data_IF_578724971608
#
_entry.id   IF_578724971608
#
_cell.length_a   1.000
_cell.length_b   1.000
_cell.length_c   1.000
_cell.angle_alpha   90.00
_cell.angle_beta   90.00
_cell.angle_gamma   90.00
#
_symmetry.space_group_name_H-M   'P 1'
#
loop_
_entity.id
_entity.type
_entity.pdbx_description
1 polymer ?
#
# COMPACT_ATOMS: atom_id res chain seq x y z
N UNK A 1 18.27 -12.67 -84.77
CA UNK A 1 18.57 -13.24 -84.01
C UNK A 1 19.52 -12.88 -82.80
N UNK A 2 19.04 -11.94 -81.35
CA UNK A 2 20.12 -11.85 -80.44
C UNK A 2 19.00 -11.98 -79.17
N UNK A 3 19.53 -12.91 -77.89
CA UNK A 3 17.87 -12.87 -77.51
C UNK A 3 18.52 -11.73 -76.34
N UNK A 4 16.89 -11.77 -75.75
CA UNK A 4 17.02 -10.33 -74.33
C UNK A 4 16.73 -11.39 -73.54
N UNK A 5 17.95 -11.55 -72.48
CA UNK A 5 17.78 -12.28 -71.15
C UNK A 5 17.10 -11.01 -69.97
N UNK A 6 16.24 -10.99 -69.50
CA UNK A 6 15.60 -10.53 -68.27
C UNK A 6 15.89 -10.99 -66.97
N UNK A 7 16.34 -10.22 -66.05
CA UNK A 7 16.79 -9.88 -64.50
C UNK A 7 15.84 -9.50 -63.55
N UNK A 8 14.95 -10.04 -63.76
CA UNK A 8 13.82 -9.68 -62.51
C UNK A 8 13.12 -10.49 -62.42
N UNK A 9 13.43 -11.60 -61.22
CA UNK A 9 12.32 -12.11 -60.55
C UNK A 9 13.36 -13.37 -59.34
N UNK A 10 14.16 -13.30 -58.60
CA UNK A 10 14.55 -13.63 -57.51
C UNK A 10 15.19 -13.26 -56.28
N UNK A 11 14.88 -11.98 -56.12
CA UNK A 11 14.77 -11.05 -54.69
C UNK A 11 13.85 -11.05 -53.64
N UNK A 12 12.19 -11.61 -54.40
CA UNK A 12 11.59 -11.31 -53.24
C UNK A 12 10.98 -11.59 -52.55
N UNK A 13 11.71 -13.86 -52.85
CA UNK A 13 10.75 -14.98 -52.15
C UNK A 13 11.48 -14.97 -51.14
N UNK A 14 13.31 -14.16 -50.95
CA UNK A 14 13.82 -14.80 -49.61
C UNK A 14 13.54 -14.10 -48.78
N UNK A 15 12.89 -12.83 -48.96
CA UNK A 15 12.86 -11.45 -47.70
C UNK A 15 11.68 -11.78 -47.02
N UNK A 16 10.50 -12.38 -47.81
CA UNK A 16 8.91 -12.94 -47.15
C UNK A 16 9.51 -13.91 -46.06
N UNK A 17 10.28 -15.05 -45.97
CA UNK A 17 9.95 -15.96 -45.29
C UNK A 17 11.17 -16.16 -43.97
N UNK A 18 12.08 -14.75 -43.56
CA UNK A 18 12.90 -14.50 -42.69
C UNK A 18 11.82 -13.86 -41.55
N UNK A 19 10.81 -13.28 -42.02
CA UNK A 19 9.89 -12.39 -41.55
C UNK A 19 8.75 -12.97 -40.91
N UNK A 20 8.82 -14.50 -40.16
CA UNK A 20 7.88 -15.07 -39.92
C UNK A 20 8.58 -15.96 -38.94
N UNK A 21 9.74 -16.02 -38.45
CA UNK A 21 10.44 -16.45 -37.16
C UNK A 21 11.24 -15.36 -36.02
N UNK A 22 10.84 -13.98 -36.39
CA UNK A 22 11.61 -13.07 -36.04
C UNK A 22 10.36 -12.57 -34.95
N UNK A 23 9.81 -12.98 -34.17
CA UNK A 23 9.41 -13.01 -32.79
C UNK A 23 9.52 -12.01 -31.75
N UNK A 24 9.42 -11.65 -30.77
CA UNK A 24 9.87 -10.86 -29.89
C UNK A 24 11.00 -10.96 -29.58
N UNK A 25 11.85 -12.03 -29.78
CA UNK A 25 12.91 -12.59 -28.98
C UNK A 25 14.18 -11.74 -29.59
N UNK A 26 14.19 -11.07 -30.49
CA UNK A 26 15.33 -10.13 -31.29
C UNK A 26 16.11 -9.33 -29.89
N UNK A 27 17.36 -9.77 -29.55
CA UNK A 27 18.21 -9.15 -29.01
C UNK A 27 18.45 -7.72 -28.56
N UNK A 28 17.84 -7.36 -29.75
CA UNK A 28 17.83 -5.95 -29.79
C UNK A 28 16.45 -5.02 -29.38
N UNK A 29 15.68 -5.88 -29.61
CA UNK A 29 14.54 -5.69 -29.03
C UNK A 29 14.03 -5.96 -27.75
N UNK A 30 14.75 -6.84 -27.04
CA UNK A 30 14.78 -7.35 -25.95
C UNK A 30 15.47 -6.18 -25.22
N UNK A 31 16.58 -5.63 -25.25
CA UNK A 31 17.24 -4.32 -25.02
C UNK A 31 16.37 -3.17 -24.85
N UNK A 32 15.17 -3.25 -25.77
CA UNK A 32 14.04 -1.75 -26.11
C UNK A 32 13.04 -2.05 -24.77
N UNK A 33 12.67 -3.28 -24.46
CA UNK A 33 11.69 -4.13 -23.36
C UNK A 33 12.81 -3.68 -21.62
N UNK A 34 14.08 -3.88 -21.93
CA UNK A 34 15.13 -3.58 -20.53
C UNK A 34 15.01 -2.06 -20.22
N UNK A 35 15.10 -1.36 -21.87
CA UNK A 35 14.94 0.15 -21.16
C UNK A 35 13.59 0.55 -20.80
N UNK A 36 12.86 0.17 -20.91
CA UNK A 36 11.03 0.33 -20.59
C UNK A 36 11.45 0.04 -18.95
N UNK A 37 11.92 -1.48 -18.37
CA UNK A 37 11.99 -1.77 -17.55
C UNK A 37 12.50 -1.84 -16.56
N UNK A 38 13.88 -0.60 -17.04
CA UNK A 38 14.58 0.14 -16.23
C UNK A 38 14.00 1.42 -15.86
N UNK A 39 13.44 1.97 -16.84
CA UNK A 39 12.78 3.62 -16.78
C UNK A 39 11.94 3.08 -15.53
N UNK A 40 10.81 2.18 -15.56
CA UNK A 40 9.98 1.73 -14.81
C UNK A 40 10.42 1.11 -13.36
N UNK A 41 11.73 1.02 -13.11
CA UNK A 41 12.03 0.49 -11.90
C UNK A 41 12.67 1.85 -10.95
N UNK A 42 13.05 3.06 -12.23
CA UNK A 42 13.87 4.54 -11.70
C UNK A 42 12.89 5.37 -10.94
N UNK A 43 11.34 5.16 -11.80
CA UNK A 43 10.72 5.86 -11.47
C UNK A 43 9.48 5.11 -10.02
N UNK A 44 9.35 4.02 -9.95
CA UNK A 44 8.93 3.30 -8.65
C UNK A 44 10.24 3.63 -7.46
N UNK A 45 11.36 3.42 -8.11
CA UNK A 45 12.20 3.86 -7.00
C UNK A 45 12.12 5.04 -6.24
N UNK A 46 11.61 6.51 -7.10
CA UNK A 46 11.95 7.80 -6.65
C UNK A 46 10.20 7.97 -6.38
N UNK A 47 9.30 7.24 -6.55
CA UNK A 47 7.86 7.02 -6.12
C UNK A 47 8.09 6.48 -4.43
N UNK A 48 8.91 5.18 -4.46
CA UNK A 48 9.07 4.41 -3.31
C UNK A 48 9.80 6.10 -2.18
N UNK A 49 10.96 6.44 -2.37
CA UNK A 49 11.35 7.59 -1.92
C UNK A 49 10.77 8.44 -1.47
N UNK A 50 9.72 9.24 -2.59
CA UNK A 50 8.80 10.14 -2.24
C UNK A 50 7.85 9.70 -1.38
N UNK A 51 7.33 8.40 -1.39
CA UNK A 51 6.41 7.81 -0.30
C UNK A 51 7.08 7.78 0.88
N UNK A 52 8.44 7.32 1.13
CA UNK A 52 8.59 7.29 2.40
C UNK A 52 9.04 8.75 3.00
N UNK A 53 9.58 9.84 2.09
CA UNK A 53 9.68 11.06 2.79
C UNK A 53 7.93 11.49 3.48
N UNK A 54 7.14 11.21 2.51
CA UNK A 54 5.82 11.69 3.04
C UNK A 54 5.29 10.69 4.32
N UNK A 55 5.57 9.63 4.43
CA UNK A 55 5.57 8.86 5.64
C UNK A 55 5.81 9.37 6.65
N UNK A 56 7.40 9.85 6.81
CA UNK A 56 8.32 10.52 6.96
C UNK A 56 7.77 11.59 7.66
N UNK A 57 6.95 12.74 6.95
CA UNK A 57 6.37 13.94 7.55
C UNK A 57 5.09 13.47 8.29
N UNK A 58 4.30 12.76 7.74
CA UNK A 58 2.76 11.81 8.57
C UNK A 58 3.36 11.71 9.81
N UNK A 59 4.32 11.09 9.94
CA UNK A 59 4.58 10.49 11.91
C UNK A 59 5.26 11.85 12.55
N UNK A 60 5.70 12.60 11.47
CA UNK A 60 6.09 14.48 12.83
C UNK A 60 4.96 14.88 12.83
N UNK A 61 4.30 15.00 11.93
CA UNK A 61 2.90 15.48 12.62
C UNK A 61 1.88 14.58 13.10
N UNK A 62 1.56 13.57 13.19
CA UNK A 62 0.68 12.65 14.14
C UNK A 62 1.35 12.73 15.31
N UNK A 63 2.74 12.82 15.78
CA UNK A 63 3.34 12.69 17.52
C UNK A 63 3.16 14.24 17.27
N UNK A 64 3.55 15.66 16.79
CA UNK A 64 3.18 17.12 16.72
C UNK A 64 1.47 17.51 17.32
N UNK A 65 0.92 16.54 16.46
CA UNK A 65 -0.90 16.72 16.69
C UNK A 65 -1.21 15.93 18.20
N UNK A 66 -0.18 14.95 18.48
CA UNK A 66 -0.28 14.10 20.05
C UNK A 66 -0.09 14.90 20.86
N UNK A 67 1.35 15.58 20.94
CA UNK A 67 1.70 16.39 21.90
C UNK A 67 1.10 17.95 22.36
N UNK A 68 0.61 18.13 20.88
CA UNK A 68 -0.52 19.50 21.39
C UNK A 68 -1.72 19.21 22.09
N UNK A 69 -2.25 18.05 21.96
CA UNK A 69 -3.86 17.40 22.47
C UNK A 69 -3.63 17.09 23.28
N UNK A 70 -2.16 16.54 23.66
CA UNK A 70 -2.09 15.95 25.15
C UNK A 70 -1.72 17.04 26.76
N UNK A 71 -0.34 18.11 25.61
CA UNK A 71 -0.12 19.33 26.91
C UNK A 71 -1.31 20.09 27.07
N UNK A 72 -3.06 20.41 26.19
CA UNK A 72 -3.99 21.12 26.23
C UNK A 72 -4.82 20.22 27.62
N UNK A 73 -4.54 18.94 27.67
CA UNK A 73 -5.62 17.72 28.35
C UNK A 73 -5.35 18.27 29.81
N UNK A 74 -3.27 18.07 30.15
CA UNK A 74 -2.00 17.94 31.06
C UNK A 74 -2.33 19.86 31.86
N UNK A 75 -2.42 20.72 30.97
CA UNK A 75 -2.45 21.97 31.01
C UNK A 75 -3.89 22.27 31.64
N UNK A 76 -5.23 21.90 31.62
CA UNK A 76 -6.20 21.75 32.37
C UNK A 76 -6.29 21.32 33.51
N UNK A 77 -6.00 19.80 33.36
CA UNK A 77 -6.10 19.09 34.90
C UNK A 77 -4.55 19.79 35.93
N UNK A 78 -4.03 20.47 35.10
CA UNK A 78 -3.04 20.96 36.54
C UNK A 78 -3.64 22.21 36.69
N UNK A 79 -4.46 23.02 35.99
CA UNK A 79 -5.09 24.18 36.56
C UNK A 79 -6.27 23.74 37.47
N UNK A 80 -7.24 22.82 36.96
CA UNK A 80 -8.07 22.22 38.36
C UNK A 80 -7.50 21.56 39.23
N UNK A 81 -6.09 20.81 38.87
CA UNK A 81 -5.87 20.49 40.77
C UNK A 81 -5.58 21.76 41.55
N UNK A 82 -4.77 23.22 40.80
CA UNK A 82 -4.17 24.28 41.09
C UNK A 82 -5.77 24.95 41.90
N UNK A 83 -6.67 25.29 41.39
CA UNK A 83 -7.66 25.92 41.73
C UNK A 83 -8.48 25.26 42.68
N UNK A 84 -8.43 23.76 42.69
CA UNK A 84 -8.97 23.13 43.58
C UNK A 84 -8.33 23.08 44.98
N UNK A 85 -6.90 23.46 44.96
CA UNK A 85 -6.06 23.47 46.24
C UNK A 85 -6.20 24.93 47.01
N UNK A 86 -6.10 25.97 45.42
CA UNK A 86 -6.49 27.08 46.36
C UNK A 86 -7.86 27.15 46.89
N UNK A 87 -9.12 26.82 46.59
CA UNK A 87 -9.86 26.85 47.09
C UNK A 87 -10.11 26.36 48.43
N UNK A 88 -9.47 25.03 48.76
CA UNK A 88 -9.54 24.54 50.10
C UNK A 88 -8.49 25.82 50.89
N UNK A 89 -7.44 26.34 50.46
CA UNK A 89 -6.23 26.93 51.30
C UNK A 89 -7.05 28.24 51.67
N UNK A 90 -7.79 29.14 50.91
CA UNK A 90 -8.61 29.88 51.39
C UNK A 90 -10.15 30.41 51.94
N UNK A 91 -10.51 29.10 51.75
CA UNK A 91 -11.93 28.85 51.87
C UNK A 91 -12.86 29.88 51.46
N UNK A 92 -13.39 30.52 52.42
CA UNK A 92 -14.43 31.95 52.04
C UNK A 92 -13.76 32.76 51.73
N UNK A 93 -12.09 33.08 51.30
CA UNK A 93 -11.79 33.79 50.58
C UNK A 93 -11.18 33.48 48.87
N UNK A 94 -12.10 32.07 48.71
CA UNK A 94 -11.23 31.51 46.88
C UNK A 94 -12.40 32.33 46.25
N UNK A 95 -11.23 32.75 45.56
CA UNK A 95 -11.52 34.11 44.33
C UNK A 95 -12.62 33.40 43.61
N UNK A 96 -13.64 33.84 42.72
CA UNK A 96 -14.65 34.04 41.85
C UNK A 96 -14.34 33.55 40.31
N UNK A 97 -13.66 32.77 40.36
CA UNK A 97 -13.29 32.31 38.72
C UNK A 97 -13.95 33.21 37.14
N UNK A 98 -15.43 33.05 37.68
CA UNK A 98 -16.13 33.17 36.66
C UNK A 98 -16.90 34.62 36.59
N UNK A 99 -15.31 35.57 36.69
CA UNK A 99 -15.67 37.05 36.85
C UNK A 99 -14.63 37.63 36.45
N UNK A 100 -14.55 38.77 35.63
CA UNK A 100 -13.55 39.58 34.66
C UNK A 100 -13.41 39.20 33.31
N UNK A 101 -12.30 39.06 33.22
CA UNK A 101 -12.01 38.96 31.65
C UNK A 101 -12.47 37.48 31.22
N UNK A 102 -12.35 36.14 31.97
CA UNK A 102 -12.90 35.12 31.75
C UNK A 102 -13.87 34.41 32.11
N UNK A 103 -14.62 35.32 32.30
CA UNK A 103 -16.21 35.38 32.85
C UNK A 103 -16.95 34.73 32.20
N UNK A 104 -17.22 35.02 30.67
CA UNK A 104 -17.79 34.20 29.77
C UNK A 104 -16.92 32.73 29.20
N UNK A 105 -15.76 32.34 29.73
CA UNK A 105 -15.16 31.04 29.00
C UNK A 105 -14.59 30.53 30.22
N UNK A 106 -15.06 30.53 31.31
CA UNK A 106 -14.49 29.65 32.81
C UNK A 106 -14.51 28.62 32.44
N UNK A 107 -14.66 27.64 32.81
CA UNK A 107 -14.93 25.75 32.80
C UNK A 107 -15.36 25.64 31.47
N UNK A 108 -14.60 26.36 29.97
CA UNK A 108 -14.78 25.52 28.95
C UNK A 108 -13.77 25.12 28.52
N UNK A 109 -13.95 24.45 27.41
CA UNK A 109 -12.77 23.73 26.72
C UNK A 109 -12.29 24.39 25.64
N UNK A 110 -10.94 23.85 25.66
CA UNK A 110 -10.27 24.68 24.41
C UNK A 110 -10.57 23.55 22.95
N UNK A 111 -11.10 24.61 21.71
CA UNK A 111 -11.71 23.69 20.89
C UNK A 111 -10.80 23.01 20.24
N UNK A 112 -9.24 23.19 20.52
CA UNK A 112 -8.18 22.20 20.25
C UNK A 112 -8.44 20.63 20.57
N UNK A 113 -9.30 20.41 21.48
CA UNK A 113 -9.22 19.28 22.19
C UNK A 113 -11.17 18.28 21.60
N UNK A 114 -11.52 19.19 20.47
CA UNK A 114 -12.96 18.41 20.25
C UNK A 114 -12.27 17.58 18.93
N UNK A 115 -10.86 17.83 18.25
CA UNK A 115 -10.33 17.16 17.51
C UNK A 115 -9.16 16.21 17.78
N UNK A 116 -9.20 14.98 18.49
CA UNK A 116 -8.51 13.95 19.03
C UNK A 116 -7.88 13.78 17.64
N UNK A 117 -6.37 13.50 17.92
CA UNK A 117 -5.30 13.40 17.29
C UNK A 117 -5.47 11.93 16.26
N UNK A 118 -5.21 12.25 14.96
CA UNK A 118 -5.26 11.31 13.85
C UNK A 118 -4.25 10.14 14.59
N UNK A 119 -4.78 8.30 14.78
CA UNK A 119 -3.94 7.45 14.71
C UNK A 119 -3.20 6.84 13.83
N UNK A 120 -2.01 6.79 13.56
CA UNK A 120 -1.09 6.22 12.57
C UNK A 120 -1.95 4.86 11.66
N UNK A 121 -1.87 4.85 10.60
CA UNK A 121 -2.60 3.73 9.82
C UNK A 121 -2.28 2.10 9.98
N UNK A 122 -1.17 2.12 10.87
CA UNK A 122 -0.79 0.71 11.30
C UNK A 122 -1.34 0.08 12.38
N UNK A 123 -1.31 1.14 13.38
CA UNK A 123 -1.69 1.11 14.79
C UNK A 123 -3.54 1.06 14.75
N UNK A 124 -4.26 1.76 14.10
CA UNK A 124 -5.43 1.63 13.57
C UNK A 124 -6.11 0.21 13.68
N UNK A 125 -7.51 -0.30 14.20
CA UNK A 125 -7.90 -1.13 14.18
C UNK A 125 -8.62 -1.62 12.66
N UNK A 126 -8.63 -2.68 12.28
CA UNK A 126 -8.91 -2.99 10.79
C UNK A 126 -10.75 -3.51 10.64
N UNK A 127 -11.10 -3.40 11.60
CA UNK A 127 -12.43 -3.48 11.89
C UNK A 127 -13.57 -2.46 13.17
N UNK A 128 -14.04 -1.79 12.60
CA UNK A 128 -14.66 -1.24 13.39
C UNK A 128 -15.72 -2.16 13.29
N UNK A 129 -16.61 -1.69 15.07
CA UNK A 129 -17.49 -2.45 14.89
C UNK A 129 -18.79 -1.59 15.25
N UNK A 130 -18.52 -0.27 15.03
CA UNK A 130 -19.19 0.72 15.57
C UNK A 130 -20.18 0.96 14.43
N UNK A 131 -21.19 1.74 14.14
CA UNK A 131 -22.23 2.86 12.94
C UNK A 131 -22.79 3.78 13.15
N UNK A 132 -23.06 4.70 12.71
CA UNK A 132 -23.79 5.43 13.55
C UNK A 132 -25.25 5.33 13.48
N UNK A 133 -26.13 5.37 14.44
CA UNK A 133 -27.15 4.61 14.90
C UNK A 133 -27.57 3.99 15.39
N UNK A 134 -26.21 2.94 16.22
CA UNK A 134 -26.09 2.30 16.64
C UNK A 134 -26.52 2.91 18.44
N UNK A 135 -27.15 1.88 19.23
CA UNK A 135 -27.31 2.18 20.91
C UNK A 135 -25.92 1.60 21.61
N UNK A 136 -25.22 2.65 22.53
CA UNK A 136 -24.26 2.21 23.11
C UNK A 136 -23.96 3.03 24.49
N UNK A 137 -23.32 2.06 25.04
CA UNK A 137 -23.44 2.61 26.84
C UNK A 137 -22.14 2.82 26.77
N UNK A 138 -21.89 3.98 27.80
CA UNK A 138 -20.46 4.40 28.03
C UNK A 138 -20.27 4.17 29.09
N UNK A 139 -18.93 3.28 29.29
CA UNK A 139 -18.19 2.31 30.58
C UNK A 139 -17.22 3.45 31.26
N UNK A 140 -16.78 4.33 31.22
CA UNK A 140 -15.68 5.13 31.88
C UNK A 140 -16.24 6.99 31.57
N UNK A 141 -15.76 7.52 32.07
CA UNK A 141 -15.95 8.68 32.17
C UNK A 141 -16.72 9.53 33.22
N UNK A 142 -17.40 10.63 32.69
CA UNK A 142 -18.35 11.33 33.80
C UNK A 142 -19.80 10.98 33.70
N UNK A 143 -19.93 10.52 32.51
CA UNK A 143 -21.59 10.20 31.78
C UNK A 143 -21.33 8.69 32.12
N UNK A 144 -20.67 8.12 33.12
CA UNK A 144 -20.27 6.38 32.77
C UNK A 144 -22.06 5.98 32.92
N UNK A 145 -22.52 4.78 32.22
CA UNK A 145 -23.91 4.02 32.74
C UNK A 145 -24.81 4.89 31.66
N UNK A 146 -24.48 5.89 31.16
CA UNK A 146 -25.80 6.69 29.95
C UNK A 146 -25.52 6.12 28.80
N UNK A 147 -26.93 5.51 27.95
CA UNK A 147 -26.93 4.58 26.98
C UNK A 147 -27.48 5.45 25.96
N UNK A 148 -27.11 5.70 24.82
CA UNK A 148 -27.25 7.08 23.75
C UNK A 148 -27.19 6.45 22.57
N UNK A 149 -27.40 7.04 21.14
CA UNK A 149 -26.82 6.53 19.73
C UNK A 149 -26.02 7.38 19.23
N UNK A 150 -25.26 6.50 18.70
CA UNK A 150 -24.09 7.37 17.78
C UNK A 150 -24.78 7.76 17.05
N UNK A 151 -23.93 9.09 16.75
CA UNK A 151 -24.39 10.13 15.81
C UNK A 151 -23.25 10.31 14.84
N UNK A 152 -21.80 10.15 14.91
CA UNK A 152 -20.84 9.67 13.85
C UNK A 152 -19.62 9.06 14.61
N UNK A 153 -18.95 8.50 13.31
CA UNK A 153 -17.57 7.27 13.87
C UNK A 153 -16.59 8.33 12.93
N UNK A 154 -15.56 8.03 14.18
CA UNK A 154 -14.30 8.90 13.27
C UNK A 154 -13.61 7.48 13.22
N UNK A 155 -13.05 6.91 11.99
CA UNK A 155 -12.27 5.98 11.72
C UNK A 155 -10.74 6.45 11.94
N UNK A 156 -10.66 7.14 12.18
CA UNK A 156 -9.15 8.18 11.83
C UNK A 156 -7.98 8.14 13.21
N UNK A 157 -9.39 8.77 14.19
CA UNK A 157 -9.13 9.25 15.65
C UNK A 157 -9.20 7.70 16.67
N UNK A 158 -10.60 6.57 16.01
CA UNK A 158 -11.09 5.93 16.92
C UNK A 158 -11.70 6.23 18.00
N UNK A 159 -12.56 7.12 17.49
CA UNK A 159 -13.59 8.35 18.12
C UNK A 159 -15.31 7.97 17.65
N UNK A 160 -15.65 7.94 18.66
CA UNK A 160 -17.16 7.91 18.14
C UNK A 160 -18.47 9.86 19.09
N UNK A 161 -18.90 9.85 18.37
CA UNK A 161 -19.77 11.00 18.78
C UNK A 161 -21.08 10.58 19.20
N UNK A 162 -21.47 10.58 20.55
CA UNK A 162 -23.07 10.12 21.03
C UNK A 162 -23.23 11.28 21.39
N UNK A 163 -24.90 11.49 20.67
CA UNK A 163 -25.74 12.39 21.47
C UNK A 163 -26.01 12.36 22.87
N UNK A 164 -25.94 13.35 23.31
CA UNK A 164 -26.35 14.04 24.56
C UNK A 164 -25.38 13.78 25.22
N UNK A 165 -24.24 12.98 24.56
CA UNK A 165 -22.89 12.43 25.77
C UNK A 165 -21.65 13.16 25.55
N UNK A 166 -21.31 13.05 26.89
CA UNK A 166 -19.55 13.80 27.27
C UNK A 166 -20.42 15.67 26.65
N UNK A 167 -20.96 16.30 26.66
CA UNK A 167 -21.53 17.53 26.66
C UNK A 167 -20.41 18.45 27.94
N UNK A 168 -19.81 19.35 26.64
CA UNK A 168 -18.90 20.46 27.39
C UNK A 168 -18.96 21.28 26.63
N UNK A 169 -19.03 22.93 27.72
CA UNK A 169 -18.78 24.54 26.82
C UNK A 169 -17.67 24.53 26.03
N UNK A 170 -17.13 24.86 24.69
CA UNK A 170 -16.08 24.88 23.94
C UNK A 170 -15.73 26.06 24.05
N UNK A 171 -14.38 26.94 23.85
CA UNK A 171 -14.37 28.42 23.60
C UNK A 171 -14.20 28.68 22.11
N UNK A 172 -15.72 29.50 21.93
CA UNK A 172 -15.49 29.47 20.09
C UNK A 172 -14.64 30.54 19.95
N UNK A 173 -13.31 30.61 19.28
CA UNK A 173 -12.40 31.46 18.39
C UNK A 173 -13.34 32.58 17.62
N UNK A 174 -12.44 34.08 17.71
CA UNK A 174 -13.19 34.74 17.21
C UNK A 174 -13.76 34.70 15.48
N UNK A 175 -12.17 34.25 14.84
CA UNK A 175 -13.02 33.63 13.64
C UNK A 175 -14.25 32.90 12.87
N UNK A 176 -14.17 31.70 13.97
CA UNK A 176 -15.64 31.30 14.26
C UNK A 176 -16.64 31.94 14.41
N UNK A 177 -16.58 32.83 15.27
CA UNK A 177 -17.88 33.86 15.87
C UNK A 177 -18.84 34.67 14.39
N UNK A 178 -17.66 34.62 13.79
CA UNK A 178 -17.89 35.36 12.66
C UNK A 178 -18.57 34.95 11.61
N UNK A 179 -18.21 33.89 11.43
CA UNK A 179 -18.20 32.93 10.37
C UNK A 179 -19.32 32.12 10.38
N UNK A 180 -20.16 31.83 11.34
CA UNK A 180 -21.05 30.99 12.18
C UNK A 180 -22.43 32.03 12.44
N UNK A 181 -22.26 32.84 12.42
CA UNK A 181 -22.97 34.38 13.67
C UNK A 181 -23.43 34.02 14.92
N UNK A 182 -22.49 33.11 15.67
CA UNK A 182 -22.73 32.96 16.90
C UNK A 182 -22.20 34.25 17.52
N UNK A 183 -23.12 34.37 18.72
CA UNK A 183 -23.25 35.80 19.19
C UNK A 183 -22.63 35.48 20.81
N UNK A 184 -22.74 34.04 21.03
CA UNK A 184 -21.92 33.30 22.35
C UNK A 184 -20.34 33.32 22.23
N UNK A 185 -19.55 33.47 23.34
CA UNK A 185 -17.90 33.20 23.26
C UNK A 185 -18.10 32.09 23.63
N UNK A 186 -18.75 30.83 24.13
CA UNK A 186 -18.95 29.48 24.51
C UNK A 186 -20.12 28.68 24.14
N UNK A 187 -20.00 27.55 23.25
CA UNK A 187 -21.38 26.49 22.73
C UNK A 187 -21.22 25.03 22.91
N UNK A 188 -22.24 24.59 23.78
CA UNK A 188 -21.91 23.07 24.49
C UNK A 188 -22.15 22.61 22.78
N UNK A 189 -21.11 21.30 22.91
CA UNK A 189 -20.97 20.55 21.91
C UNK A 189 -20.42 19.17 22.68
N UNK A 190 -21.30 17.79 21.87
CA UNK A 190 -20.37 16.51 22.53
C UNK A 190 -19.08 16.21 21.96
N UNK A 191 -18.27 16.28 23.12
CA UNK A 191 -17.00 15.73 22.99
C UNK A 191 -16.66 14.37 22.43
N UNK A 192 -16.15 14.07 21.22
CA UNK A 192 -15.74 12.50 20.95
C UNK A 192 -14.93 11.92 22.12
N UNK A 193 -15.81 10.69 22.39
CA UNK A 193 -15.38 9.50 23.62
C UNK A 193 -14.46 8.74 22.79
N UNK A 194 -13.47 8.22 22.76
CA UNK A 194 -12.79 6.81 22.56
C UNK A 194 -13.89 5.29 22.39
N UNK A 195 -13.63 4.89 21.32
CA UNK A 195 -14.07 3.41 20.98
C UNK A 195 -13.75 2.29 22.45
N UNK A 196 -12.71 2.41 23.24
CA UNK A 196 -12.75 1.68 23.50
C UNK A 196 -13.58 1.66 25.35
N UNK A 197 -13.93 2.50 25.66
CA UNK A 197 -14.81 3.62 27.05
C UNK A 197 -16.03 3.06 26.62
N UNK A 198 -16.27 2.54 25.27
CA UNK A 198 -17.80 2.49 25.13
C UNK A 198 -18.18 1.00 24.53
N UNK A 199 -19.75 0.47 25.03
CA UNK A 199 -19.86 -0.80 24.67
C UNK A 199 -21.60 -0.77 23.57
N UNK A 200 -21.52 -1.85 22.75
CA UNK A 200 -22.55 -2.05 22.09
C UNK A 200 -23.84 -2.24 22.80
N UNK A 201 -24.96 -1.55 22.80
CA UNK A 201 -26.35 -2.54 23.60
C UNK A 201 -27.08 -2.90 22.02
N UNK A 202 -27.47 -4.31 22.45
CA UNK A 202 -28.20 -5.03 21.72
C UNK A 202 -29.14 -5.53 22.43
N UNK A 203 -30.69 -5.31 21.90
CA UNK A 203 -32.03 -5.55 22.44
C UNK A 203 -31.96 -7.02 21.72
N UNK A 204 -32.15 -8.27 23.01
CA UNK A 204 -32.62 -9.65 22.32
C UNK A 204 -33.43 -9.77 22.67
N UNK A 205 -34.83 -10.71 22.44
CA UNK A 205 -35.82 -11.48 22.35
C UNK A 205 -35.51 -12.74 23.35
N UNK A 206 -35.09 -12.84 24.79
CA UNK A 206 -35.31 -14.09 25.39
C UNK A 206 -36.41 -14.77 25.61
N UNK A 207 -37.32 -15.65 25.25
CA UNK A 207 -38.65 -15.75 24.87
C UNK A 207 -39.48 -15.05 24.78
N UNK A 208 -40.24 -14.47 25.50
CA UNK A 208 -41.45 -13.73 25.45
C UNK A 208 -40.85 -12.02 26.36
N UNK A 209 -39.56 -12.08 26.89
CA UNK A 209 -39.30 -10.57 27.38
C UNK A 209 -38.42 -10.05 26.12
N UNK A 210 -38.31 -9.02 25.94
CA UNK A 210 -37.00 -8.50 25.23
C UNK A 210 -36.29 -7.19 26.31
N UNK A 211 -34.97 -7.81 26.91
CA UNK A 211 -34.02 -7.23 27.24
C UNK A 211 -32.91 -6.66 26.80
N UNK A 212 -32.34 -5.50 26.83
CA UNK A 212 -30.74 -5.18 26.36
C UNK A 212 -30.07 -5.73 27.27
N UNK A 213 -29.09 -5.92 26.34
CA UNK A 213 -27.86 -6.81 26.43
C UNK A 213 -26.34 -5.54 26.31
N UNK A 214 -25.83 -5.94 27.33
CA UNK A 214 -24.17 -4.53 26.84
C UNK A 214 -23.46 -5.69 26.35
N UNK A 215 -23.12 -5.87 25.01
CA UNK A 215 -22.07 -6.34 24.82
C UNK A 215 -20.61 -5.96 25.14
N UNK A 216 -20.00 -7.16 25.84
CA UNK A 216 -18.52 -6.90 26.59
C UNK A 216 -17.54 -6.86 25.28
N UNK A 217 -17.42 -7.96 24.47
CA UNK A 217 -16.52 -7.81 23.48
C UNK A 217 -17.49 -8.44 22.21
N UNK A 218 -16.84 -7.70 21.10
CA UNK A 218 -17.58 -7.96 19.65
C UNK A 218 -16.15 -8.22 18.87
N UNK A 219 -16.90 -9.15 17.41
CA UNK A 219 -15.44 -8.97 16.87
C UNK A 219 -16.25 -9.48 15.22
N UNK A 220 -15.48 -9.14 14.25
CA UNK A 220 -15.78 -8.95 12.73
C UNK A 220 -15.60 -10.45 12.44
N UNK A 221 -17.26 -10.68 11.46
CA UNK A 221 -16.99 -12.27 11.26
C UNK A 221 -17.27 -12.40 9.57
N UNK A 222 -17.63 -13.02 8.92
CA UNK A 222 -18.37 -13.79 7.43
C UNK A 222 -19.58 -13.98 7.91
N UNK A 223 -20.11 -13.79 6.84
CA UNK A 223 -20.28 -13.45 5.58
C UNK A 223 -19.85 -12.15 5.59
N UNK A 224 -19.73 -11.80 4.22
CA UNK A 224 -19.17 -10.04 3.98
C UNK A 224 -20.19 -9.95 2.72
N UNK A 225 -21.15 -9.10 3.34
CA UNK A 225 -22.75 -8.49 2.60
C UNK A 225 -22.28 -7.65 1.51
N UNK A 226 -22.73 -7.70 0.48
CA UNK A 226 -22.58 -6.97 -0.85
C UNK A 226 -23.50 -5.88 -0.15
N UNK A 227 -23.18 -4.37 -0.33
CA UNK A 227 -24.09 -3.35 0.31
C UNK A 227 -24.09 -2.20 -0.90
N UNK A 228 -25.01 -1.12 -1.05
CA UNK A 228 -25.31 0.18 -2.20
C UNK A 228 -24.15 0.52 -2.04
N UNK A 229 -23.81 1.38 -2.65
CA UNK A 229 -22.80 2.20 -2.71
C UNK A 229 -22.86 3.36 -1.87
N UNK A 230 -23.84 3.62 -1.41
CA UNK A 230 -24.08 5.22 -0.66
C UNK A 230 -23.57 4.34 0.98
N UNK A 231 -24.04 3.22 1.11
CA UNK A 231 -24.18 3.06 2.22
C UNK A 231 -22.59 3.17 2.96
N UNK A 232 -22.55 3.38 4.55
CA UNK A 232 -21.40 4.09 5.22
C UNK A 232 -21.01 2.70 6.02
N UNK A 233 -22.07 1.80 6.46
CA UNK A 233 -21.66 0.39 6.95
C UNK A 233 -20.45 -0.21 6.20
N UNK A 234 -19.94 -1.13 7.24
CA UNK A 234 -19.09 -1.90 6.49
C UNK A 234 -19.70 -2.88 5.82
N UNK A 235 -18.91 -3.98 5.08
CA UNK A 235 -19.48 -5.56 4.36
C UNK A 235 -19.37 -6.37 5.69
N UNK A 236 -18.32 -6.43 6.40
CA UNK A 236 -18.43 -7.65 7.44
C UNK A 236 -19.55 -7.55 8.35
N UNK A 237 -19.77 -8.64 8.77
CA UNK A 237 -20.65 -9.09 9.80
C UNK A 237 -20.22 -8.73 11.10
N UNK A 238 -20.53 -8.38 12.18
CA UNK A 238 -20.25 -8.34 13.71
C UNK A 238 -21.09 -9.39 14.48
N UNK A 239 -20.17 -10.27 15.61
CA UNK A 239 -20.78 -10.95 16.46
C UNK A 239 -20.41 -10.73 17.50
N UNK A 240 -20.82 -11.15 18.70
CA UNK A 240 -20.69 -10.95 20.12
C UNK A 240 -19.70 -12.31 20.11
N UNK A 241 -18.52 -11.98 21.00
CA UNK A 241 -17.30 -12.62 20.90
C UNK A 241 -17.86 -13.83 21.89
N UNK A 242 -17.23 -15.05 21.48
CA UNK A 242 -18.01 -16.84 22.15
C UNK A 242 -19.38 -17.23 21.95
N UNK A 243 -20.30 -15.81 21.81
CA UNK A 243 -21.57 -16.63 21.49
C UNK A 243 -21.67 -15.87 19.68
N UNK A 244 -22.19 -16.98 18.82
CA UNK A 244 -22.09 -17.35 18.05
C UNK A 244 -23.68 -16.34 17.49
N UNK A 245 -23.99 -15.04 18.12
CA UNK A 245 -25.42 -14.33 17.49
C UNK A 245 -24.40 -13.07 17.01
N UNK A 246 -24.98 -13.25 16.22
CA UNK A 246 -25.24 -11.84 14.77
C UNK A 246 -25.29 -10.38 15.74
N UNK A 247 -25.08 -9.59 15.66
CA UNK A 247 -24.97 -8.03 15.81
C UNK A 247 -25.98 -7.15 14.52
N UNK A 248 -26.79 -7.21 14.23
CA UNK A 248 -27.56 -6.73 12.85
C UNK A 248 -27.00 -5.09 12.82
N UNK A 249 -26.46 -4.38 11.66
CA UNK A 249 -25.87 -3.52 11.49
C UNK A 249 -27.19 -2.36 11.40
N UNK A 250 -27.27 -0.86 12.15
CA UNK A 250 -28.23 0.02 11.99
C UNK A 250 -28.77 0.13 10.29
N UNK A 251 -30.12 0.55 10.65
CA UNK A 251 -30.49 0.33 9.16
C UNK A 251 -30.04 1.87 8.76
N UNK A 252 -29.80 2.08 7.75
CA UNK A 252 -29.75 3.30 7.14
C UNK A 252 -30.57 3.87 5.93
N UNK A 253 -30.45 4.59 6.05
CA UNK A 253 -32.08 5.94 5.59
C UNK A 253 -31.14 6.17 4.02
N UNK A 254 -31.71 5.51 2.77
CA UNK A 254 -31.41 6.09 1.64
C UNK A 254 -31.33 7.40 1.16
N UNK A 255 -29.79 7.90 1.06
CA UNK A 255 -29.71 9.67 0.56
C UNK A 255 -30.63 9.66 -0.84
N UNK A 256 -31.84 10.74 -0.75
CA UNK A 256 -32.44 11.10 -1.64
C UNK A 256 -31.41 12.01 -2.26
N UNK A 257 -31.38 11.41 -3.45
CA UNK A 257 -30.19 12.32 -4.84
C UNK A 257 -31.00 12.99 -5.81
N UNK A 258 -30.70 13.90 -5.77
CA UNK A 258 -32.07 15.18 -6.58
C UNK A 258 -30.78 14.85 -8.04
N UNK A 259 -31.82 14.97 -9.08
CA UNK A 259 -30.89 15.05 -10.37
C UNK A 259 -30.50 16.73 -10.59
N UNK A 260 -29.65 17.09 -10.73
CA UNK A 260 -29.06 18.74 -11.17
C UNK A 260 -29.12 18.80 -12.36
N UNK A 261 -29.55 19.93 -12.76
CA UNK A 261 -30.17 20.93 -13.82
C UNK A 261 -28.03 20.51 -15.00
N UNK A 262 -27.43 20.47 -14.76
CA UNK A 262 -25.75 19.75 -15.35
C UNK A 262 -25.90 17.58 -15.67
N UNK A 263 -26.93 17.61 -14.59
CA UNK A 263 -26.82 15.75 -15.19
C UNK A 263 -27.18 15.58 -16.37
N UNK A 264 -26.87 14.04 -16.88
CA UNK A 264 -27.21 13.68 -18.09
C UNK A 264 -28.09 13.02 -17.67
N UNK A 265 -29.33 13.11 -18.35
CA UNK A 265 -30.69 12.14 -18.17
C UNK A 265 -30.26 10.39 -18.39
N UNK A 266 -30.94 9.47 -17.83
CA UNK A 266 -31.09 8.11 -17.64
C UNK A 266 -31.05 7.55 -19.06
N UNK A 267 -31.93 8.33 -19.98
CA UNK A 267 -31.81 7.92 -20.93
C UNK A 267 -30.76 7.85 -22.18
N UNK A 268 -30.07 9.43 -22.28
CA UNK A 268 -28.97 9.52 -22.69
C UNK A 268 -27.66 8.72 -22.52
N UNK A 269 -27.41 8.47 -20.94
CA UNK A 269 -26.26 7.65 -20.11
C UNK A 269 -26.54 5.76 -20.63
N UNK A 270 -28.08 6.24 -21.02
CA UNK A 270 -27.79 4.18 -20.87
C UNK A 270 -27.77 4.17 -22.98
N UNK A 271 -28.06 4.78 -23.25
CA UNK A 271 -27.59 4.51 -25.28
C UNK A 271 -26.52 4.23 -25.62
N UNK A 272 -26.61 2.97 -25.64
CA UNK A 272 -25.60 2.19 -26.40
C UNK A 272 -25.50 2.52 -27.99
N UNK A 273 -24.38 3.50 -27.70
CA UNK A 273 -23.89 4.59 -29.19
C UNK A 273 -22.89 3.03 -29.95
N UNK A 274 -22.15 2.55 -28.79
CA UNK A 274 -20.61 2.21 -29.50
C UNK A 274 -21.05 0.66 -30.50
N UNK A 275 -20.82 0.28 -31.37
CA UNK A 275 -20.61 -0.38 -32.19
C UNK A 275 -19.22 -1.42 -32.28
N UNK A 276 -18.80 -2.45 -32.01
CA UNK A 276 -17.57 -2.27 -32.54
C UNK A 276 -17.32 -3.14 -33.87
N UNK A 277 -16.12 -2.31 -34.81
CA UNK A 277 -15.79 -2.51 -35.75
C UNK A 277 -14.84 -3.23 -35.97
N UNK A 278 -14.32 -3.98 -36.97
CA UNK A 278 -13.00 -4.88 -37.21
C UNK A 278 -12.09 -3.66 -37.94
N UNK A 279 -13.06 -3.17 -39.05
CA UNK A 279 -12.37 -2.79 -40.14
C UNK A 279 -12.00 -1.36 -40.09
N UNK A 280 -12.69 -0.66 -39.14
CA UNK A 280 -12.52 0.68 -39.01
C UNK A 280 -12.31 1.42 -37.29
N UNK A 281 -11.52 1.67 -36.67
CA UNK A 281 -10.99 1.66 -35.53
C UNK A 281 -11.83 2.60 -34.66
N UNK A 282 -12.27 2.55 -33.69
CA UNK A 282 -13.28 3.29 -32.92
C UNK A 282 -12.72 4.89 -32.60
N UNK A 283 -12.21 5.42 -33.29
CA UNK A 283 -11.40 6.54 -33.45
C UNK A 283 -10.63 6.65 -34.69
N UNK A 284 -10.61 8.13 -34.58
CA UNK A 284 -8.88 8.74 -35.79
C UNK A 284 -7.57 8.20 -35.36
N UNK A 285 -7.06 8.06 -36.27
CA UNK A 285 -5.67 7.56 -35.85
C UNK A 285 -4.64 8.73 -34.99
N UNK A 286 -5.12 9.46 -35.44
CA UNK A 286 -4.79 11.02 -34.99
C UNK A 286 -5.04 10.89 -32.89
N UNK A 287 -6.10 10.70 -32.93
CA UNK A 287 -5.89 10.36 -31.37
C UNK A 287 -5.18 9.81 -30.59
N UNK A 288 -4.66 8.30 -30.87
CA UNK A 288 -3.66 7.91 -30.71
C UNK A 288 -2.07 8.32 -29.75
N UNK A 289 -1.98 9.56 -30.61
CA UNK A 289 -1.02 10.34 -30.16
C UNK A 289 -1.23 11.24 -29.13
N UNK A 290 -2.76 11.98 -28.99
CA UNK A 290 -2.96 12.54 -27.96
C UNK A 290 -3.07 11.63 -26.27
N UNK A 291 -3.73 10.03 -26.47
CA UNK A 291 -3.97 9.49 -25.72
C UNK A 291 -2.82 8.69 -25.00
N UNK A 292 -1.39 8.41 -25.96
CA UNK A 292 -0.19 8.41 -25.50
C UNK A 292 0.85 8.84 -26.55
N UNK A 293 1.82 9.28 -25.48
CA UNK A 293 3.58 9.72 -25.79
C UNK A 293 3.95 8.79 -26.74
N UNK A 294 3.92 8.95 -28.03
CA UNK A 294 4.52 8.42 -29.29
C UNK A 294 5.91 8.02 -28.81
N UNK A 295 6.64 8.61 -28.70
CA UNK A 295 8.19 8.92 -28.13
C UNK A 295 8.21 8.33 -26.93
N UNK A 296 7.07 7.98 -25.61
CA UNK A 296 7.74 7.30 -24.49
C UNK A 296 8.65 6.43 -24.57
N UNK A 297 9.62 6.43 -23.32
CA UNK A 297 9.99 5.44 -23.34
C UNK A 297 9.43 4.43 -22.18
N UNK A 298 8.08 4.34 -21.75
CA UNK A 298 7.23 3.25 -21.48
C UNK A 298 6.33 3.13 -22.65
N UNK A 299 6.60 2.83 -23.60
CA UNK A 299 5.91 2.22 -24.57
C UNK A 299 6.44 0.91 -24.69
N UNK A 300 5.41 -0.02 -24.83
CA UNK A 300 5.30 -1.48 -25.11
C UNK A 300 4.56 -2.18 -26.53
N UNK A 301 3.77 -1.59 -27.21
CA UNK A 301 3.79 -1.79 -28.10
C UNK A 301 3.95 -0.88 -29.37
N UNK A 302 4.90 -1.87 -30.64
CA UNK A 302 5.43 -0.74 -31.31
C UNK A 302 5.13 -1.19 -32.33
N UNK A 303 4.77 -0.71 -33.22
CA UNK A 303 4.83 -0.89 -35.02
C UNK A 303 5.42 -2.27 -35.63
N UNK A 304 5.36 -2.51 -36.94
CA UNK A 304 6.03 -3.69 -37.41
C UNK A 304 7.32 -2.83 -38.27
N UNK A 305 7.05 -1.71 -38.88
CA UNK A 305 8.17 -1.13 -39.48
C UNK A 305 9.42 -1.00 -38.07
N UNK A 306 8.98 -0.36 -36.99
CA UNK A 306 9.99 -0.02 -35.91
C UNK A 306 10.58 -1.66 -35.67
N UNK A 307 9.52 -2.43 -35.58
CA UNK A 307 10.43 -3.61 -34.88
C UNK A 307 11.40 -4.14 -36.11
N UNK A 308 11.06 -3.85 -37.29
CA UNK A 308 11.73 -4.50 -38.26
C UNK A 308 13.14 -3.38 -38.95
N UNK A 309 13.23 -2.06 -38.44
CA UNK A 309 14.00 -1.11 -38.61
C UNK A 309 15.07 -1.54 -37.37
N UNK A 310 14.62 -2.62 -36.09
CA UNK A 310 15.79 -2.43 -35.06
C UNK A 310 15.79 -3.99 -35.29
N UNK A 311 15.64 -4.96 -35.71
CA UNK A 311 15.97 -6.39 -36.43
C UNK A 311 17.03 -6.28 -37.67
N UNK A 312 16.96 -5.08 -38.79
CA UNK A 312 18.31 -4.54 -39.35
C UNK A 312 19.20 -3.79 -38.97
N UNK A 313 18.99 -3.42 -37.75
CA UNK A 313 19.75 -2.69 -37.05
C UNK A 313 21.01 -3.54 -36.47
N UNK A 314 19.92 -4.93 -36.07
CA UNK A 314 20.71 -5.85 -35.44
C UNK A 314 21.92 -6.65 -36.69
N UNK A 315 21.30 -6.36 -37.13
CA UNK A 315 22.03 -7.30 -39.19
C UNK A 315 22.67 -6.60 -39.38
N UNK A 316 22.94 -5.35 -39.19
CA UNK A 316 23.84 -4.53 -39.91
C UNK A 316 24.91 -4.69 -38.45
N UNK A 317 24.80 -4.08 -37.02
CA UNK A 317 25.65 -4.71 -36.15
C UNK A 317 26.53 -5.84 -36.36
N UNK A 318 26.06 -6.80 -36.75
CA UNK A 318 26.48 -8.62 -36.92
C UNK A 318 27.42 -8.61 -38.17
N UNK A 319 26.88 -7.84 -39.14
CA UNK A 319 27.46 -7.56 -40.40
C UNK A 319 29.30 -6.99 -39.88
N UNK A 320 28.94 -5.60 -39.34
CA UNK A 320 29.89 -4.85 -39.39
C UNK A 320 31.01 -5.81 -38.29
N UNK A 321 30.78 -6.55 -37.17
CA UNK A 321 31.66 -7.21 -36.77
C UNK A 321 32.18 -8.47 -37.20
N UNK A 322 31.46 -9.10 -38.29
CA UNK A 322 31.93 -9.86 -39.04
C UNK A 322 33.26 -9.29 -39.83
N UNK A 323 32.51 -8.40 -40.48
CA UNK A 323 33.59 -7.48 -41.60
C UNK A 323 35.37 -6.79 -41.14
N UNK A 324 35.00 -7.27 -39.52
CA UNK A 324 36.16 -5.98 -38.88
C UNK A 324 37.27 -6.53 -39.14
N UNK A 325 38.18 -6.24 -40.02
CA UNK A 325 39.46 -6.65 -40.24
C UNK A 325 39.94 -6.70 -39.17
N UNK A 326 40.79 -8.04 -38.70
CA UNK A 326 41.47 -8.21 -37.34
C UNK A 326 43.10 -8.14 -38.14
N UNK A 327 43.69 -7.29 -36.42
CA UNK A 327 45.13 -7.38 -37.23
C UNK A 327 45.47 -8.77 -37.20
N UNK A 328 46.66 -9.07 -37.45
CA UNK A 328 47.25 -10.75 -37.43
C UNK A 328 47.87 -10.95 -36.19
N UNK A 329 48.01 -9.49 -35.07
CA UNK A 329 48.12 -10.31 -33.74
C UNK A 329 46.52 -10.52 -33.11
N UNK A 330 45.54 -9.61 -33.41
CA UNK A 330 44.31 -10.03 -33.20
C UNK A 330 43.70 -11.85 -33.78
N UNK A 331 44.13 -12.11 -35.02
CA UNK A 331 43.78 -13.21 -35.70
C UNK A 331 44.56 -13.83 -34.45
N UNK A 332 45.78 -13.79 -33.78
CA UNK A 332 46.37 -14.87 -33.08
C UNK A 332 45.79 -15.10 -31.96
N UNK A 333 45.25 -13.50 -31.10
CA UNK A 333 44.74 -13.84 -30.02
C UNK A 333 42.91 -14.56 -29.97
N UNK A 334 42.26 -14.65 -31.07
CA UNK A 334 40.94 -15.40 -31.20
C UNK A 334 41.61 -16.87 -31.57
N UNK A 335 42.53 -16.87 -32.41
CA UNK A 335 42.73 -18.58 -32.64
C UNK A 335 43.10 -19.02 -30.82
N UNK A 336 43.94 -18.70 -30.57
CA UNK A 336 44.43 -18.94 -28.41
C UNK A 336 43.09 -18.65 -27.84
N UNK A 337 42.14 -18.17 -27.90
CA UNK A 337 40.82 -17.87 -27.48
C UNK A 337 40.19 -19.00 -28.08
N UNK A 338 40.19 -19.44 -29.21
CA UNK A 338 39.67 -20.23 -29.77
C UNK A 338 40.05 -22.01 -29.20
N UNK A 339 41.36 -22.13 -29.25
CA UNK A 339 42.06 -23.06 -29.08
C UNK A 339 41.61 -23.34 -27.06
N UNK A 340 41.99 -22.50 -26.24
CA UNK A 340 41.86 -22.53 -25.29
C UNK A 340 40.25 -22.75 -25.13
N UNK A 341 39.67 -22.42 -25.87
CA UNK A 341 37.53 -23.06 -25.25
C UNK A 341 37.93 -24.20 -25.69
N UNK A 342 38.32 -24.62 -26.87
CA UNK A 342 38.29 -26.27 -27.07
C UNK A 342 38.85 -27.11 -26.78
N UNK A 343 40.18 -26.54 -25.93
CA UNK A 343 40.70 -27.37 -24.70
C UNK A 343 39.93 -27.45 -23.19
N UNK A 344 39.27 -26.36 -23.50
CA UNK A 344 38.23 -26.27 -21.87
C UNK A 344 37.10 -27.35 -22.23
N UNK A 345 36.78 -27.45 -23.35
CA UNK A 345 35.42 -28.12 -23.83
C UNK A 345 35.54 -29.53 -24.30
N UNK A 346 36.86 -29.65 -24.65
CA UNK A 346 37.49 -31.12 -24.54
C UNK A 346 37.64 -31.63 -23.00
N UNK A 347 38.29 -30.87 -21.90
CA UNK A 347 37.98 -31.04 -20.20
C UNK A 347 36.80 -31.13 -19.59
N UNK A 348 35.84 -31.16 -20.37
CA UNK A 348 34.26 -30.92 -19.90
C UNK A 348 33.44 -31.65 -20.36
N UNK A 349 32.37 -32.79 -19.51
CA UNK A 349 31.52 -33.93 -19.70
C UNK A 349 30.34 -33.05 -20.21
N UNK A 350 29.14 -34.15 -20.72
CA UNK A 350 28.08 -33.41 -21.11
C UNK A 350 27.77 -32.59 -20.62
N UNK A 351 27.39 -32.74 -18.57
CA UNK A 351 27.15 -31.73 -18.04
C UNK A 351 27.69 -30.42 -17.73
N UNK A 352 28.54 -29.93 -18.29
CA UNK A 352 29.17 -28.79 -18.21
C UNK A 352 31.05 -28.66 -17.22
N UNK A 353 30.81 -30.24 -16.13
CA UNK A 353 31.89 -29.86 -15.32
C UNK A 353 33.32 -30.35 -15.91
N UNK A 354 34.35 -29.89 -15.21
CA UNK A 354 36.00 -30.18 -15.82
C UNK A 354 36.07 -31.77 -15.41
N UNK A 355 36.44 -32.24 -16.20
CA UNK A 355 36.71 -33.72 -16.19
C UNK A 355 38.40 -33.88 -15.37
N UNK A 356 38.25 -34.50 -14.63
CA UNK A 356 39.95 -34.26 -13.84
C UNK A 356 40.52 -35.11 -14.59
N UNK A 357 41.89 -35.04 -14.43
CA UNK A 357 42.63 -35.82 -15.20
C UNK A 357 43.08 -36.97 -14.39
N UNK A 358 43.58 -38.10 -14.67
CA UNK A 358 43.82 -39.66 -14.58
C UNK A 358 44.93 -39.77 -13.31
N UNK A 359 45.84 -38.71 -13.77
CA UNK A 359 46.51 -38.35 -12.30
C UNK A 359 45.97 -37.96 -11.12
N UNK A 360 45.42 -36.95 -11.48
CA UNK A 360 44.82 -36.31 -10.29
C UNK A 360 43.49 -37.01 -9.37
N UNK A 361 42.53 -37.84 -10.20
CA UNK A 361 41.83 -39.00 -9.53
C UNK A 361 42.74 -40.15 -9.19
N UNK A 362 44.00 -40.39 -9.28
CA UNK A 362 44.81 -41.52 -8.63
C UNK A 362 45.73 -40.73 -7.87
N UNK A 363 45.80 -39.88 -7.50
CA UNK A 363 46.34 -39.16 -6.52
C UNK A 363 45.27 -38.87 -4.99
N UNK A 364 43.85 -38.19 -5.67
CA UNK A 364 42.92 -38.27 -4.93
C UNK A 364 42.49 -39.49 -3.96
N UNK A 365 42.73 -40.84 -5.04
CA UNK A 365 42.59 -41.85 -4.22
C UNK A 365 43.75 -42.74 -3.82
N UNK A 366 44.85 -42.29 -3.83
CA UNK A 366 46.35 -42.53 -2.86
C UNK A 366 45.90 -41.69 -1.57
N UNK A 367 45.59 -40.00 -1.97
CA UNK A 367 45.84 -39.45 -0.51
C UNK A 367 44.30 -40.13 0.62
N UNK A 368 43.47 -40.42 -0.61
CA UNK A 368 42.17 -40.67 0.49
C UNK A 368 42.35 -42.13 1.07
N UNK A 369 43.00 -43.09 0.57
CA UNK A 369 43.46 -44.10 1.44
C UNK A 369 44.75 -44.65 2.39
N UNK A 370 45.85 -43.14 2.31
CA UNK A 370 46.08 -43.18 3.38
C UNK A 370 45.47 -42.23 4.73
N UNK A 371 44.74 -41.50 4.25
CA UNK A 371 43.59 -40.80 5.52
C UNK A 371 42.78 -42.16 5.85
N UNK A 372 42.37 -42.50 4.77
CA UNK A 372 41.45 -43.46 5.41
C UNK A 372 42.06 -44.72 6.41
N UNK A 373 43.56 -45.39 6.14
CA UNK A 373 44.46 -45.90 6.76
C UNK A 373 44.14 -45.49 8.51
N UNK A 374 43.63 -46.52 9.06
CA UNK A 374 43.36 -46.01 10.56
C UNK A 374 44.76 -45.68 11.11
N UNK A 375 44.96 -44.29 11.58
CA UNK A 375 45.77 -43.87 12.66
C UNK A 375 46.45 -44.75 13.69
N UNK A 376 47.19 -45.44 14.35
CA UNK A 376 47.80 -46.40 14.94
C UNK A 376 47.10 -45.59 16.53
N UNK A 377 46.21 -45.93 17.03
CA UNK A 377 46.08 -45.27 18.70
C UNK A 377 46.96 -46.07 19.38
N UNK A 378 48.25 -45.93 20.17
CA UNK A 378 48.49 -46.56 21.27
C UNK A 378 48.81 -45.24 22.18
N UNK A 379 48.32 -45.34 23.32
CA UNK A 379 48.47 -45.77 24.71
C UNK A 379 49.30 -46.71 24.71
N UNK A 380 49.89 -46.61 26.00
CA UNK A 380 50.77 -47.91 27.12
C UNK A 380 51.68 -48.66 26.43
N UNK A 381 52.81 -48.55 27.54
CA UNK A 381 53.66 -49.23 28.54
C UNK A 381 55.27 -49.09 27.55
N UNK A 382 55.67 -48.68 28.69
CA UNK A 382 56.60 -49.25 29.58
C UNK A 382 57.25 -51.11 29.39
N UNK A 383 58.67 -51.53 29.02
CA UNK A 383 59.87 -51.99 29.55
C UNK A 383 60.75 -51.83 28.99
N UNK A 384 61.83 -51.81 30.03
CA UNK A 384 63.56 -52.14 30.32
C UNK A 384 64.07 -52.36 29.66
N UNK A 385 65.61 -52.38 30.02
CA UNK A 385 66.75 -52.89 29.66
C UNK A 385 67.55 -52.32 28.22
N UNK A 386 69.01 -52.46 27.97
CA UNK A 386 70.42 -52.32 29.46
C UNK A 386 71.17 -52.15 28.85
N UNK A 387 71.83 -50.74 29.40
CA UNK A 387 73.42 -50.41 29.23
C UNK A 387 73.40 -49.37 30.00
#
# INVERSE_FOLDING_TARGET
>A
MRPQFSVRAVTESKSSNILAIAGPHSPNMQKVIQRTASARKQVQKKLFRAKQQEEMMDRRETTRSRKEYNRAMIDNLKEARHARWEDWQKGDLAPKRDTGLEASTYGAVNAALMHPPRIPKHLRRKHILFAPGDRVCVIRGRDQGKIEEVAQVNEESETLLIKNVNEADINVPEWAKASMGIKSDVLAQNIPVPMDDVRLVFAMTDGNTTKDYLVQHAHAGGPSVERPSWSKVPKYTRYVSGLKIRIPWPTEEEPQYEDGALDTTRMEVEENTWVPSLENPPFPSTIIDELRNKYSRFRTRHDEEYVRKKVLEEYRQEYLTQQAILTPAGELKKMKVEQSIQARQARTDENGNMILDSETTNFIERFMSQNAAPKPSKKAGQAKQTA
#
